data_IF_749641521500
#
_entry.id   IF_749641521500
#
_cell.length_a   1.000
_cell.length_b   1.000
_cell.length_c   1.000
_cell.angle_alpha   90.00
_cell.angle_beta   90.00
_cell.angle_gamma   90.00
#
_symmetry.space_group_name_H-M   'P 1'
#
loop_
_entity.id
_entity.type
_entity.pdbx_description
1 polymer ?
#
# COMPACT_ATOMS: atom_id res chain seq x y z
N UNK A 1 20.99 -18.02 -5.77
CA UNK A 1 20.61 -16.75 -6.17
C UNK A 1 19.04 -16.45 -5.59
N UNK A 2 18.53 -16.49 -4.58
CA UNK A 2 17.54 -16.65 -4.04
C UNK A 2 16.33 -15.05 -4.60
N UNK A 3 15.59 -15.62 -4.95
CA UNK A 3 13.79 -15.47 -5.31
C UNK A 3 13.58 -13.55 -4.34
N UNK A 4 14.46 -12.89 -3.96
CA UNK A 4 14.18 -11.87 -3.32
C UNK A 4 14.74 -10.64 -4.04
N UNK A 5 15.60 -10.33 -5.17
CA UNK A 5 16.35 -9.68 -5.69
C UNK A 5 15.27 -9.37 -6.56
N UNK A 6 14.26 -9.92 -7.00
CA UNK A 6 13.35 -9.51 -8.42
C UNK A 6 12.30 -8.13 -7.77
N UNK A 7 12.37 -7.49 -8.72
CA UNK A 7 11.45 -6.05 -8.36
C UNK A 7 9.69 -6.57 -7.78
N UNK A 8 9.36 -5.74 -7.25
CA UNK A 8 8.12 -6.11 -7.02
C UNK A 8 7.52 -5.67 -8.26
N UNK A 9 6.21 -6.28 -8.65
CA UNK A 9 5.14 -6.20 -9.35
C UNK A 9 3.63 -5.22 -8.64
N UNK A 10 3.29 -4.17 -9.05
CA UNK A 10 2.12 -3.74 -8.41
C UNK A 10 0.78 -4.32 -9.36
N UNK A 11 0.02 -4.37 -8.63
CA UNK A 11 -1.33 -4.88 -8.68
C UNK A 11 -2.50 -3.28 -7.98
N UNK A 12 -2.61 -2.57 -9.27
CA UNK A 12 -3.71 -1.59 -9.13
C UNK A 12 -4.80 -1.46 -9.14
N UNK A 13 -5.52 -3.03 -10.29
CA UNK A 13 -6.83 -3.16 -10.73
C UNK A 13 -7.76 -3.44 -9.37
N UNK A 14 -7.57 -3.69 -8.44
CA UNK A 14 -8.99 -3.26 -7.39
C UNK A 14 -10.02 -1.84 -7.62
N UNK A 15 -10.88 -2.18 -7.64
CA UNK A 15 -11.85 -1.18 -8.06
C UNK A 15 -11.92 0.30 -7.26
N UNK A 16 -11.51 -0.33 -5.68
CA UNK A 16 -12.10 0.48 -4.39
C UNK A 16 -10.86 1.53 -4.51
N UNK A 17 -9.70 0.61 -4.55
CA UNK A 17 -8.50 1.10 -4.77
C UNK A 17 -7.96 2.56 -5.75
N UNK A 18 -8.44 2.04 -6.87
CA UNK A 18 -8.37 2.97 -8.43
C UNK A 18 -9.30 4.01 -7.62
N UNK A 19 -10.62 3.81 -7.51
CA UNK A 19 -11.55 4.78 -6.97
C UNK A 19 -10.94 6.21 -5.74
N UNK A 20 -10.46 5.48 -4.61
CA UNK A 20 -9.97 6.11 -3.71
C UNK A 20 -8.52 6.71 -4.14
N UNK A 21 -7.89 6.25 -4.79
CA UNK A 21 -6.57 6.63 -5.50
C UNK A 21 -7.10 7.99 -6.02
N UNK A 22 -8.36 7.87 -7.38
CA UNK A 22 -8.34 9.10 -7.96
C UNK A 22 -8.99 9.84 -7.73
N UNK A 23 -9.58 9.60 -6.42
CA UNK A 23 -10.60 10.83 -5.94
C UNK A 23 -9.27 11.88 -5.00
N UNK A 24 -8.56 11.02 -5.06
CA UNK A 24 -7.06 12.27 -4.26
C UNK A 24 -7.11 13.60 -4.57
N UNK A 25 -6.56 14.59 -3.81
CA UNK A 25 -6.15 15.82 -4.13
C UNK A 25 -4.66 15.48 -4.71
N UNK A 26 -4.72 16.44 -5.71
CA UNK A 26 -3.43 16.87 -6.48
C UNK A 26 -2.13 16.62 -5.61
N UNK A 27 -1.84 17.47 -4.65
CA UNK A 27 -0.58 16.93 -4.00
C UNK A 27 -0.57 15.32 -3.47
N UNK A 28 -1.55 15.27 -3.13
CA UNK A 28 -1.46 13.62 -2.39
C UNK A 28 -1.83 12.50 -3.52
N UNK A 29 -2.29 12.93 -4.58
CA UNK A 29 -1.89 12.13 -5.13
C UNK A 29 -0.30 11.49 -6.25
N UNK A 30 0.30 13.20 -6.11
CA UNK A 30 1.74 13.00 -6.79
C UNK A 30 2.66 12.32 -5.72
N UNK A 31 2.35 12.54 -4.50
CA UNK A 31 2.76 12.04 -3.75
C UNK A 31 2.32 10.18 -3.42
N UNK A 32 1.23 9.73 -3.76
CA UNK A 32 1.01 8.57 -3.81
C UNK A 32 1.76 7.26 -5.25
N UNK A 33 1.58 8.51 -6.03
CA UNK A 33 2.55 7.82 -7.33
C UNK A 33 4.15 7.72 -7.18
N UNK A 34 4.67 8.76 -6.48
CA UNK A 34 6.12 8.80 -6.43
C UNK A 34 5.82 7.11 -5.10
N UNK A 35 5.16 7.35 -4.06
CA UNK A 35 5.47 5.90 -3.50
C UNK A 35 5.07 4.53 -3.90
N UNK A 36 4.38 4.64 -4.91
CA UNK A 36 4.14 3.27 -6.21
C UNK A 36 5.07 3.30 -6.89
N UNK A 37 5.67 4.41 -7.22
CA UNK A 37 6.83 3.94 -8.29
C UNK A 37 8.32 3.70 -7.04
N UNK A 38 8.63 4.05 -6.25
CA UNK A 38 9.18 3.77 -5.13
C UNK A 38 9.19 2.26 -4.87
N UNK A 39 8.43 1.71 -4.46
CA UNK A 39 7.79 0.45 -4.17
C UNK A 39 8.37 -0.50 -5.44
N UNK A 40 8.06 -0.01 -6.96
CA UNK A 40 8.04 -0.73 -7.93
C UNK A 40 9.60 -1.16 -8.36
N UNK A 41 10.31 -0.44 -7.79
CA UNK A 41 12.01 -0.65 -7.78
C UNK A 41 12.75 -0.91 -6.85
N UNK A 42 11.64 -1.82 -5.76
CA UNK A 42 12.34 -2.36 -4.55
C UNK A 42 11.94 -4.05 -4.49
N UNK A 43 12.87 -4.79 -4.01
CA UNK A 43 12.53 -6.21 -3.69
C UNK A 43 11.64 -6.60 -2.74
N UNK A 44 10.58 -7.68 -2.64
CA UNK A 44 10.26 -7.79 -0.81
C UNK A 44 11.24 -8.04 -0.15
N UNK A 45 12.47 -7.64 0.25
CA UNK A 45 13.42 -8.06 1.17
C UNK A 45 14.13 -6.73 1.68
N UNK A 46 13.84 -5.99 0.27
CA UNK A 46 13.92 -4.49 0.29
C UNK A 46 13.10 -3.67 1.16
N UNK A 47 11.50 -4.07 0.70
CA UNK A 47 10.76 -3.40 1.47
C UNK A 47 10.22 -3.66 2.78
N UNK A 48 10.33 -5.17 3.57
CA UNK A 48 10.44 -5.67 4.77
C UNK A 48 11.39 -4.62 5.71
N UNK A 49 12.26 -4.08 4.98
CA UNK A 49 13.32 -2.96 5.64
C UNK A 49 13.34 -1.79 5.20
N UNK A 50 12.55 -1.54 4.68
CA UNK A 50 12.06 0.15 4.37
C UNK A 50 11.68 0.63 6.14
N UNK A 51 11.86 1.55 6.54
CA UNK A 51 11.38 2.33 7.49
C UNK A 51 10.24 3.53 7.13
N UNK A 52 9.95 3.74 6.07
CA UNK A 52 9.49 4.95 5.30
C UNK A 52 8.00 4.48 5.38
N UNK A 53 8.00 3.26 4.70
CA UNK A 53 6.90 2.58 3.99
C UNK A 53 6.02 1.82 4.97
N UNK A 54 6.59 1.80 6.43
CA UNK A 54 5.55 1.14 7.53
C UNK A 54 4.72 -0.24 6.80
N UNK A 55 5.49 -1.14 6.24
CA UNK A 55 4.47 -2.39 5.91
C UNK A 55 4.03 -2.99 6.93
N UNK A 56 3.32 -3.16 8.00
CA UNK A 56 2.57 -3.54 8.85
C UNK A 56 1.11 -4.55 8.56
N UNK A 57 1.24 -6.16 9.41
CA UNK A 57 0.42 -6.87 8.89
C UNK A 57 -0.69 -6.57 10.34
N UNK A 58 -2.26 -6.24 9.46
CA UNK A 58 -3.24 -6.15 10.02
C UNK A 58 -4.18 -7.39 11.14
N UNK A 59 -3.39 -7.69 12.14
CA UNK A 59 -4.03 -8.78 12.90
C UNK A 59 -5.10 -9.11 13.20
N UNK A 60 -6.23 -7.86 13.32
CA UNK A 60 -7.25 -7.83 13.54
C UNK A 60 -8.82 -9.24 12.36
N UNK A 61 -8.09 -8.43 10.90
CA UNK A 61 -8.54 -8.67 9.93
C UNK A 61 -8.42 -10.44 9.67
N UNK A 62 -8.84 -11.16 9.45
CA UNK A 62 -9.52 -12.50 8.91
C UNK A 62 -8.85 -12.31 7.23
N UNK A 63 -7.70 -12.88 6.81
CA UNK A 63 -7.84 -12.62 5.22
C UNK A 63 -9.28 -13.47 4.63
N UNK A 64 -9.06 -13.34 3.37
CA UNK A 64 -10.02 -14.56 2.27
C UNK A 64 -9.26 -16.23 2.52
N UNK A 65 -9.46 -16.57 1.53
CA UNK A 65 -8.93 -17.93 1.58
C UNK A 65 -7.97 -17.55 0.15
N UNK A 66 -6.82 -18.33 0.49
CA UNK A 66 -5.58 -17.94 -0.30
C UNK A 66 -5.00 -16.75 -0.61
N UNK A 67 -5.14 -15.95 0.89
CA UNK A 67 -4.36 -14.81 0.70
C UNK A 67 -4.02 -14.80 2.66
N UNK A 68 -2.54 -14.79 2.47
CA UNK A 68 -1.77 -15.22 3.99
C UNK A 68 -2.20 -14.31 5.05
N UNK A 69 -2.02 -13.12 4.46
CA UNK A 69 -2.42 -11.85 5.37
C UNK A 69 -2.82 -10.40 4.72
N UNK A 70 -3.33 -9.61 5.44
CA UNK A 70 -3.79 -8.35 4.86
C UNK A 70 -2.59 -7.32 5.69
N UNK A 71 -1.91 -6.50 5.18
CA UNK A 71 -0.93 -4.88 5.45
C UNK A 71 -1.51 -4.02 5.43
N UNK A 72 -1.47 -3.19 6.19
CA UNK A 72 -1.31 -1.68 5.79
C UNK A 72 0.12 -0.87 5.86
N UNK A 73 0.67 -0.19 4.31
CA UNK A 73 1.38 0.97 4.55
C UNK A 73 1.10 1.94 4.22
N UNK A 74 1.86 2.81 4.68
CA UNK A 74 2.27 4.18 3.80
C UNK A 74 2.37 4.74 2.65
N UNK A 75 1.26 5.15 2.08
CA UNK A 75 0.74 5.79 0.74
C UNK A 75 1.21 7.43 0.49
N UNK A 76 1.04 8.00 1.62
CA UNK A 76 1.76 9.71 1.13
C UNK A 76 1.88 9.96 3.20
N UNK A 77 1.91 11.06 3.73
CA UNK A 77 2.64 11.54 4.68
C UNK A 77 1.25 11.04 5.73
N UNK A 78 0.11 11.65 5.20
CA UNK A 78 -1.02 11.65 5.75
C UNK A 78 -2.02 10.46 5.76
N UNK A 79 -1.82 9.59 4.63
CA UNK A 79 -2.73 7.78 4.39
C UNK A 79 -2.29 7.20 4.56
N UNK A 80 -2.59 5.84 4.31
CA UNK A 80 -2.33 4.49 4.37
C UNK A 80 -2.94 4.31 3.71
N UNK A 81 -2.28 3.13 3.15
CA UNK A 81 -3.50 1.94 2.09
C UNK A 81 -3.48 0.32 2.64
N UNK A 82 -4.31 -0.55 2.37
CA UNK A 82 -4.17 -1.68 2.74
C UNK A 82 -3.55 -2.38 1.55
N UNK A 83 -2.61 -3.46 1.63
CA UNK A 83 -2.53 -4.50 0.30
C UNK A 83 -2.35 -6.06 1.22
N UNK A 84 -2.21 -7.04 -0.21
CA UNK A 84 -1.77 -8.25 0.36
C UNK A 84 -0.89 -8.41 -0.50
N UNK A 85 0.70 -9.46 -0.04
CA UNK A 85 1.55 -10.58 -0.90
C UNK A 85 1.15 -11.28 -1.58
N UNK A 86 1.03 -11.61 -3.19
CA UNK A 86 0.80 -12.20 -3.58
C UNK A 86 1.66 -12.26 -4.74
N UNK A 87 3.16 -14.37 -4.58
CA UNK A 87 4.05 -14.08 -4.85
C UNK A 87 4.37 -13.05 -5.09
N UNK A 88 5.03 -12.24 -6.55
CA UNK A 88 5.85 -11.42 -6.62
C UNK A 88 5.04 -10.20 -6.96
N UNK A 89 3.57 -10.04 -6.70
CA UNK A 89 2.73 -9.61 -6.55
C UNK A 89 2.08 -8.25 -5.57
N UNK A 90 2.22 -6.98 -5.67
CA UNK A 90 1.75 -6.54 -4.19
C UNK A 90 0.55 -5.90 -4.70
N UNK A 91 -0.65 -6.71 -4.06
CA UNK A 91 -2.32 -6.62 -5.08
C UNK A 91 -2.67 -5.57 -3.84
N UNK A 92 -2.97 -3.97 -4.20
CA UNK A 92 -3.65 -3.07 -3.46
C UNK A 92 -4.86 -3.71 -3.29
N UNK A 93 -5.55 -2.74 -2.12
CA UNK A 93 -7.25 -3.16 -1.97
C UNK A 93 -7.78 -1.77 -1.76
N UNK A 94 -7.64 -0.87 -0.99
CA UNK A 94 -7.75 0.32 -1.07
C UNK A 94 -7.08 1.42 0.25
N UNK A 95 -6.91 2.83 -0.37
CA UNK A 95 -6.30 3.81 0.40
C UNK A 95 -7.73 3.84 1.49
N UNK A 96 -6.84 4.20 2.80
CA UNK A 96 -7.44 4.46 3.66
C UNK A 96 -8.01 6.17 3.73
N UNK A 97 -9.91 6.64 3.92
CA UNK A 97 -9.51 8.11 4.70
C UNK A 97 -8.81 8.79 5.07
N UNK A 98 -8.55 9.51 5.08
CA UNK A 98 -7.88 10.47 6.48
C UNK A 98 -8.46 10.34 8.01
N UNK A 99 -7.69 9.81 8.35
CA UNK A 99 -8.34 10.38 9.84
C UNK A 99 -8.85 11.10 10.48
N UNK A 100 -7.64 12.47 10.23
CA UNK A 100 -7.80 13.71 10.43
C UNK A 100 -8.94 14.54 9.50
N UNK A 101 -9.33 13.83 8.90
CA UNK A 101 -11.21 14.18 8.08
C UNK A 101 -12.41 14.12 9.66
N UNK A 102 -11.83 13.54 10.83
CA UNK A 102 -13.32 13.05 11.56
C UNK A 102 -12.90 14.53 12.55
N UNK A 103 -11.64 15.30 12.68
CA UNK A 103 -11.66 16.28 13.60
C UNK A 103 -11.80 17.33 12.07
N UNK A 104 -12.88 17.61 12.12
CA UNK A 104 -13.43 19.09 11.75
C UNK A 104 -12.30 20.28 11.96
N UNK A 105 -11.89 20.97 11.20
CA UNK A 105 -11.14 22.10 11.34
C UNK A 105 -11.84 23.12 12.91
N UNK A 106 -10.85 23.73 13.95
CA UNK A 106 -11.14 24.46 14.27
C UNK A 106 -11.10 25.73 14.02
#
# INVERSE_FOLDING_TARGET
>A
MGSNDTPIRLDLNNPVFQERLFGLQKPERNAAIDTLRKIRQLSWGQLYRDNGLKWEKIVSVKPPRGIDAIYSLRITQSRRCTAYRDGDFMRFLTVAPDHDSTYGRK
#
